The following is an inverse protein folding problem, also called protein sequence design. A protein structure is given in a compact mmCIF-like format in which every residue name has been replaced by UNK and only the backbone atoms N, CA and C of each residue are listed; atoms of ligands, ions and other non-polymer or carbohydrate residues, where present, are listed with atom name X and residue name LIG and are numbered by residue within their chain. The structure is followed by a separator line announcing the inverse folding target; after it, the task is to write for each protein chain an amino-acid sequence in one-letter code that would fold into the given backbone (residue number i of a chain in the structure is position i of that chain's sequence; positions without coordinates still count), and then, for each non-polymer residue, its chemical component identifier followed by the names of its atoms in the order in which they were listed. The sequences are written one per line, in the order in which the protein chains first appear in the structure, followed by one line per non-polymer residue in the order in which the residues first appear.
data_IF_751404296635
#
_entry.id   IF_751404296635
#
_cell.length_a   1.000
_cell.length_b   1.000
_cell.length_c   1.000
_cell.angle_alpha   90.00
_cell.angle_beta   90.00
_cell.angle_gamma   90.00
#
_symmetry.space_group_name_H-M   'P 1'
#
loop_
_entity.id
_entity.type
_entity.pdbx_description
1 polymer ?
#
# COMPACT_ATOMS: atom_id res chain seq x y z
N UNK A 1 13.76 4.57 -7.44
CA UNK A 1 14.20 3.69 -8.00
C UNK A 1 13.99 2.33 -7.58
N UNK A 2 15.61 2.03 -7.52
CA UNK A 2 16.11 0.59 -6.78
C UNK A 2 15.33 0.43 -5.53
N UNK A 3 14.48 1.06 -4.69
CA UNK A 3 14.27 0.98 -3.18
C UNK A 3 12.59 0.06 -3.42
N UNK A 4 12.52 0.05 -4.70
CA UNK A 4 11.12 -0.72 -4.72
C UNK A 4 11.87 -1.45 -6.24
N UNK A 5 12.53 -1.48 -6.51
CA UNK A 5 12.86 -2.76 -7.65
C UNK A 5 14.10 -3.86 -7.03
N UNK A 6 14.53 -3.64 -6.17
CA UNK A 6 15.26 -4.98 -5.27
C UNK A 6 14.26 -6.05 -4.78
N UNK A 7 15.03 -7.21 -4.95
CA UNK A 7 14.65 -8.58 -4.42
C UNK A 7 15.31 -8.92 -3.39
N UNK A 8 15.28 -8.86 -2.45
CA UNK A 8 16.30 -9.00 -1.10
C UNK A 8 15.74 -10.32 -0.92
N UNK A 9 16.65 -11.34 -0.17
CA UNK A 9 16.43 -12.91 0.22
C UNK A 9 16.43 -12.76 1.74
N UNK A 10 14.98 -12.64 1.65
CA UNK A 10 14.19 -12.61 3.35
C UNK A 10 14.54 -14.33 3.74
N UNK A 11 14.92 -15.13 3.21
CA UNK A 11 15.22 -15.97 3.96
C UNK A 11 16.86 -16.29 4.49
N UNK A 12 17.56 -15.06 4.36
CA UNK A 12 19.05 -15.07 5.31
C UNK A 12 18.86 -14.12 6.29
N UNK A 13 20.26 -13.97 7.09
CA UNK A 13 19.97 -12.97 8.06
C UNK A 13 20.28 -11.47 6.73
N UNK A 14 21.69 -12.16 6.45
CA UNK A 14 22.66 -11.69 5.69
C UNK A 14 21.43 -10.34 4.35
N UNK A 15 20.36 -10.90 3.69
CA UNK A 15 19.01 -10.21 3.10
C UNK A 15 18.13 -9.36 3.31
N UNK A 16 18.14 -10.28 5.20
CA UNK A 16 17.03 -9.16 6.23
C UNK A 16 17.92 -7.92 6.47
N UNK A 17 19.22 -7.82 6.54
CA UNK A 17 19.98 -6.71 7.04
C UNK A 17 20.18 -6.13 5.44
N UNK A 18 20.39 -6.31 4.59
CA UNK A 18 20.43 -5.45 3.15
C UNK A 18 18.88 -4.15 3.29
N UNK A 19 18.07 -4.63 3.56
CA UNK A 19 16.69 -4.57 3.96
C UNK A 19 16.44 -3.20 4.85
N UNK A 20 17.13 -3.67 6.24
CA UNK A 20 17.42 -2.75 7.45
C UNK A 20 18.02 -1.98 6.79
N UNK A 21 19.85 -2.10 5.75
CA UNK A 21 20.33 -1.15 5.54
C UNK A 21 19.86 0.18 5.11
N UNK A 22 18.99 -0.75 3.74
CA UNK A 22 18.48 0.15 2.13
C UNK A 22 17.91 1.01 3.05
N UNK A 23 16.22 0.28 3.30
CA UNK A 23 15.51 1.39 4.32
C UNK A 23 16.32 2.35 5.25
N UNK A 24 16.86 2.26 6.18
CA UNK A 24 17.69 2.63 7.31
C UNK A 24 18.11 4.08 6.23
N UNK A 25 19.31 4.00 5.73
CA UNK A 25 19.73 5.04 3.98
C UNK A 25 18.52 5.94 3.69
N UNK A 26 18.07 5.65 3.56
CA UNK A 26 16.65 5.73 3.06
C UNK A 26 15.89 7.03 4.12
N UNK A 27 15.46 6.45 5.06
CA UNK A 27 15.32 7.01 6.04
C UNK A 27 16.00 8.25 6.89
N UNK A 28 17.20 7.90 6.66
CA UNK A 28 18.02 9.44 7.08
C UNK A 28 18.00 10.18 6.14
N UNK A 29 18.16 10.10 4.63
CA UNK A 29 17.70 10.97 3.88
C UNK A 29 16.97 11.83 3.63
N UNK A 30 15.65 11.30 3.75
CA UNK A 30 14.31 11.66 4.11
C UNK A 30 14.78 12.78 5.39
N UNK A 31 15.52 12.43 6.67
CA UNK A 31 15.54 13.11 7.71
C UNK A 31 16.40 14.13 7.43
N UNK A 32 17.48 14.04 6.43
CA UNK A 32 18.55 15.01 6.45
C UNK A 32 18.06 16.26 5.04
N UNK A 33 16.89 15.85 4.64
CA UNK A 33 16.63 16.43 3.46
C UNK A 33 14.92 17.25 3.68
N UNK A 34 14.58 16.58 4.43
CA UNK A 34 13.56 17.35 5.28
C UNK A 34 13.24 18.48 6.66
N UNK A 35 14.63 17.91 7.73
CA UNK A 35 14.58 19.02 8.77
C UNK A 35 14.02 18.71 9.59
N UNK A 36 13.35 19.20 10.80
CA UNK A 36 12.56 19.46 11.71
C UNK A 36 11.35 18.71 11.10
N UNK A 37 10.64 19.77 10.63
CA UNK A 37 9.16 19.45 9.69
C UNK A 37 8.90 17.72 9.62
N UNK A 38 10.16 17.02 9.27
CA UNK A 38 9.72 15.41 9.15
C UNK A 38 8.81 15.17 10.74
N UNK A 39 9.04 16.03 11.78
CA UNK A 39 7.80 15.72 13.23
C UNK A 39 6.80 15.87 12.99
N UNK A 40 6.15 16.90 11.51
CA UNK A 40 4.84 17.76 11.87
C UNK A 40 4.16 17.44 10.52
N UNK A 41 4.50 15.70 9.99
CA UNK A 41 3.85 14.98 8.71
C UNK A 41 3.31 14.23 8.88
N UNK A 42 2.82 13.86 10.30
CA UNK A 42 1.73 13.22 10.66
C UNK A 42 0.20 12.95 10.69
N UNK A 43 -0.19 12.10 10.77
CA UNK A 43 -1.72 11.92 10.97
C UNK A 43 -2.70 13.04 11.69
N UNK A 44 -1.86 13.29 13.33
CA UNK A 44 -2.37 14.02 13.93
C UNK A 44 -2.16 15.29 13.58
N UNK A 45 -0.89 15.98 13.21
CA UNK A 45 -0.99 17.29 12.60
C UNK A 45 -1.71 17.21 11.40
N UNK A 46 -2.09 16.74 10.53
CA UNK A 46 -3.04 16.48 9.57
C UNK A 46 -4.62 16.91 9.37
N UNK A 47 -4.41 15.85 11.00
CA UNK A 47 -6.22 16.34 11.79
C UNK A 47 -6.00 18.09 12.19
N UNK A 48 -5.38 18.41 12.60
CA UNK A 48 -5.03 19.79 13.39
C UNK A 48 -5.29 20.54 11.82
N UNK A 49 -4.69 19.94 10.80
CA UNK A 49 -4.70 21.30 9.85
C UNK A 49 -6.51 21.24 9.11
N UNK A 50 -7.12 19.85 9.70
CA UNK A 50 -8.85 19.74 8.91
C UNK A 50 -9.03 20.87 10.04
N UNK A 51 -8.89 20.87 11.26
CA UNK A 51 -9.52 22.07 12.45
C UNK A 51 -9.69 23.33 11.97
N UNK A 52 -8.68 23.82 10.91
CA UNK A 52 -7.71 25.15 10.63
C UNK A 52 -8.70 25.25 9.72
N UNK A 53 -9.16 24.22 8.27
CA UNK A 53 -9.56 24.23 6.99
C UNK A 53 -10.72 24.57 7.48
N UNK A 54 -11.75 23.86 8.56
CA UNK A 54 -13.06 23.70 8.77
C UNK A 54 -13.42 25.23 9.54
N UNK A 55 -12.90 25.86 10.41
CA UNK A 55 -12.51 27.02 10.60
C UNK A 55 -12.86 28.17 9.79
N UNK A 56 -11.78 28.26 8.70
CA UNK A 56 -11.52 29.16 8.27
C UNK A 56 -12.70 28.87 6.88
N UNK A 57 -13.66 28.57 6.62
CA UNK A 57 -14.23 27.81 5.61
C UNK A 57 -15.75 28.69 6.39
N UNK A 58 -15.59 28.82 7.91
CA UNK A 58 -16.68 29.14 8.79
C UNK A 58 -17.80 28.00 9.16
N UNK A 59 -16.92 26.65 9.07
CA UNK A 59 -18.40 25.58 9.50
C UNK A 59 -18.16 25.57 10.90
N UNK A 60 -19.18 25.26 11.31
CA UNK A 60 -19.14 25.05 12.52
C UNK A 60 -18.77 23.35 13.08
N UNK A 61 -18.87 22.33 11.98
CA UNK A 61 -18.54 21.25 12.18
C UNK A 61 -18.10 20.96 10.92
N UNK A 62 -16.98 19.88 11.11
CA UNK A 62 -16.56 19.74 9.74
C UNK A 62 -17.69 18.39 8.96
N UNK A 63 -17.84 18.42 7.96
CA UNK A 63 -18.49 17.16 7.22
C UNK A 63 -17.45 16.41 6.49
N UNK A 64 -16.68 15.36 6.40
CA UNK A 64 -16.32 14.53 6.17
C UNK A 64 -16.33 13.08 5.22
N UNK A 65 -15.45 12.90 4.12
CA UNK A 65 -15.90 11.35 3.42
C UNK A 65 -14.33 11.23 3.12
N UNK A 66 -13.34 10.26 3.73
CA UNK A 66 -12.19 10.08 3.97
C UNK A 66 -12.04 8.27 3.07
N UNK A 67 -11.26 8.07 2.35
CA UNK A 67 -11.44 6.91 1.45
C UNK A 67 -10.00 6.04 2.14
N UNK A 68 -9.48 4.34 2.19
CA UNK A 68 -8.21 3.96 2.90
C UNK A 68 -7.43 4.91 3.26
N UNK A 69 -6.61 5.72 3.60
CA UNK A 69 -5.79 6.26 4.66
C UNK A 69 -6.35 7.56 5.48
N UNK A 70 -7.34 7.73 4.63
CA UNK A 70 -8.48 9.24 4.79
C UNK A 70 -9.38 8.15 5.88
N UNK A 71 -9.66 7.30 6.00
CA UNK A 71 -10.74 6.66 7.18
C UNK A 71 -9.71 6.64 8.28
N UNK A 72 -8.32 6.96 8.21
CA UNK A 72 -7.87 6.82 9.57
C UNK A 72 -7.54 8.53 10.15
N UNK A 73 -6.87 8.77 9.13
CA UNK A 73 -7.25 10.47 9.00
C UNK A 73 -8.80 10.91 9.91
N UNK A 74 -9.89 10.28 9.43
CA UNK A 74 -11.07 11.11 9.53
C UNK A 74 -11.51 10.50 11.31
N UNK A 75 -10.53 9.19 11.55
CA UNK A 75 -11.33 8.98 13.03
C UNK A 75 -10.36 9.35 13.97
N UNK A 76 -9.38 10.12 13.53
CA UNK A 76 -8.13 10.82 14.16
C UNK A 76 -8.29 12.26 13.92
N UNK A 77 -9.09 12.61 13.33
CA UNK A 77 -10.01 14.27 13.59
C UNK A 77 -11.15 14.31 14.40
N UNK A 78 -11.99 13.05 14.70
CA UNK A 78 -12.86 12.85 15.37
C UNK A 78 -13.13 12.58 16.84
N UNK A 79 -11.61 11.79 16.87
CA UNK A 79 -10.80 12.05 18.47
C UNK A 79 -10.59 12.85 19.33
N UNK A 80 -10.18 13.71 18.00
CA UNK A 80 -9.30 14.58 18.88
C UNK A 80 -9.96 16.45 19.04
N UNK A 81 -10.72 15.92 17.74
CA UNK A 81 -11.99 17.46 17.59
C UNK A 81 -13.55 16.61 17.60
N UNK A 82 -13.97 16.29 19.02
CA UNK A 82 -15.13 15.25 19.13
C UNK A 82 -16.62 15.98 18.71
N UNK A 83 -16.92 17.18 19.36
CA UNK A 83 -17.49 18.10 19.51
C UNK A 83 -17.89 18.92 17.86
N UNK A 84 -16.57 19.09 17.16
CA UNK A 84 -16.81 19.48 15.93
C UNK A 84 -17.29 18.54 14.92
N UNK A 85 -17.51 17.16 14.63
CA UNK A 85 -18.17 16.38 13.84
C UNK A 85 -18.87 16.31 13.15
N UNK A 86 -19.53 17.03 12.38
CA UNK A 86 -20.92 17.05 11.63
C UNK A 86 -21.27 15.07 11.03
N UNK A 87 -21.37 15.24 9.48
CA UNK A 87 -21.19 14.38 9.13
C UNK A 87 -20.31 13.43 8.53
N UNK A 88 -20.18 12.13 8.95
CA UNK A 88 -18.76 11.58 8.52
C UNK A 88 -18.86 9.75 8.14
N UNK A 89 -18.18 9.89 6.62
CA UNK A 89 -18.28 8.63 6.43
C UNK A 89 -16.70 8.42 5.77
N UNK A 90 -16.55 6.89 6.43
CA UNK A 90 -14.99 6.41 6.47
C UNK A 90 -15.02 5.15 5.40
N UNK A 91 -15.35 5.17 4.21
CA UNK A 91 -14.81 4.00 3.21
C UNK A 91 -13.65 3.87 2.83
N UNK A 92 -13.13 2.09 2.82
CA UNK A 92 -12.60 1.14 2.74
C UNK A 92 -11.59 1.33 4.69
N UNK A 93 -12.08 1.28 5.29
CA UNK A 93 -11.32 1.23 6.56
C UNK A 93 -10.71 0.97 7.57
N UNK A 94 -9.51 1.52 7.50
CA UNK A 94 -8.10 1.33 8.44
C UNK A 94 -8.31 1.28 9.98
N UNK A 95 -8.03 0.18 10.51
CA UNK A 95 -8.73 0.04 11.83
C UNK A 95 -7.30 0.52 12.64
N UNK A 96 -7.41 1.61 13.59
CA UNK A 96 -6.18 2.03 14.15
C UNK A 96 -5.61 1.12 15.03
N UNK A 97 -6.59 0.45 15.92
CA UNK A 97 -6.01 -1.10 16.37
C UNK A 97 -4.84 -1.96 16.89
N UNK A 98 -4.71 -2.16 14.95
CA UNK A 98 -4.21 -3.21 14.23
C UNK A 98 -3.03 -3.15 14.58
N UNK A 99 -2.02 -3.83 14.35
CA UNK A 99 -0.49 -4.07 14.43
C UNK A 99 -0.21 -3.35 12.81
N UNK A 100 1.43 -2.97 12.42
CA UNK A 100 1.74 -3.18 10.95
C UNK A 100 1.59 -4.35 10.31
N UNK A 101 1.73 -5.74 10.92
CA UNK A 101 1.72 -6.75 11.09
C UNK A 101 0.38 -7.41 10.65
N UNK A 102 -0.53 -7.49 11.50
CA UNK A 102 -1.71 -7.42 11.09
C UNK A 102 -2.67 -6.59 10.03
N UNK A 103 -2.45 -6.04 10.11
CA UNK A 103 -2.77 -5.01 8.87
C UNK A 103 -2.00 -5.64 6.82
N UNK A 104 -0.74 -5.87 7.46
CA UNK A 104 -0.18 -6.29 6.13
C UNK A 104 -0.80 -7.33 5.93
N UNK A 105 -1.39 -8.64 6.62
CA UNK A 105 -1.36 -9.59 6.64
C UNK A 105 -3.08 -9.61 6.23
N UNK A 106 -3.58 -8.78 6.58
CA UNK A 106 -5.44 -8.85 6.70
C UNK A 106 -5.22 -7.79 4.71
N UNK A 107 -4.48 -6.94 4.56
CA UNK A 107 -4.40 -6.78 2.90
C UNK A 107 -3.35 -8.27 2.41
N UNK A 108 -2.94 -9.20 2.66
CA UNK A 108 -2.45 -9.95 1.76
C UNK A 108 -3.81 -11.36 1.57
N UNK A 109 -4.48 -11.09 2.41
CA UNK A 109 -5.44 -12.20 2.39
C UNK A 109 -6.52 -11.66 1.45
N UNK A 110 -6.57 -9.98 1.27
CA UNK A 110 -7.66 -9.16 0.47
C UNK A 110 -6.95 -9.52 -1.03
N UNK A 111 -5.88 -9.28 -1.27
CA UNK A 111 -5.12 -9.39 -2.19
C UNK A 111 -5.19 -10.85 -2.93
N UNK A 112 -4.92 -11.94 -2.03
CA UNK A 112 -5.28 -12.98 -2.71
C UNK A 112 -6.94 -13.55 -3.37
N UNK A 113 -7.72 -12.77 -2.34
CA UNK A 113 -8.72 -13.19 -2.76
C UNK A 113 -9.30 -12.51 -3.82
N UNK A 114 -8.58 -11.38 -4.12
CA UNK A 114 -9.16 -10.60 -5.52
C UNK A 114 -8.59 -11.02 -6.41
N UNK A 115 -7.52 -11.70 -6.35
CA UNK A 115 -6.74 -11.92 -7.36
C UNK A 115 -7.32 -13.55 -7.88
N UNK A 116 -7.86 -14.35 -7.03
CA UNK A 116 -8.69 -15.55 -7.21
C UNK A 116 -9.81 -14.94 -8.05
N UNK A 117 -10.76 -14.10 -7.67
CA UNK A 117 -11.86 -13.57 -8.14
C UNK A 117 -11.24 -13.22 -9.93
N UNK A 118 -10.26 -12.30 -9.79
CA UNK A 118 -9.98 -12.06 -11.04
C UNK A 118 -9.67 -13.38 -12.27
N UNK A 119 -8.70 -14.07 -11.37
CA UNK A 119 -8.42 -15.32 -12.42
C UNK A 119 -9.49 -16.22 -12.98
N UNK A 120 -10.34 -16.32 -12.07
CA UNK A 120 -11.49 -17.26 -12.31
C UNK A 120 -12.47 -16.13 -13.19
N UNK A 121 -12.85 -15.36 -12.54
CA UNK A 121 -13.48 -14.26 -14.21
C UNK A 121 -12.69 -14.32 -15.22
N UNK A 122 -11.28 -14.01 -15.40
CA UNK A 122 -10.69 -14.16 -16.89
C UNK A 122 -10.89 -15.20 -17.52
N UNK A 123 -10.89 -16.75 -16.85
CA UNK A 123 -10.50 -17.98 -16.94
C UNK A 123 -11.77 -18.54 -17.79
N UNK A 124 -13.65 -17.68 -17.33
CA UNK A 124 -14.69 -17.76 -17.85
C UNK A 124 -14.60 -17.00 -19.41
N UNK A 125 -13.80 -16.07 -19.57
CA UNK A 125 -13.69 -15.12 -20.44
C UNK A 125 -12.70 -15.73 -22.10
N UNK A 126 -13.19 -14.79 -23.05
CA UNK A 126 -12.48 -15.65 -24.18
C UNK A 126 -11.20 -14.37 -24.53
N UNK A 127 -9.80 -15.59 -24.42
CA UNK A 127 -9.12 -14.63 -24.40
C UNK A 127 -8.36 -14.54 -23.65
N UNK A 128 -8.21 -15.53 -22.22
CA UNK A 128 -7.77 -15.34 -20.76
C UNK A 128 -6.64 -15.92 -20.98
N UNK A 129 -5.44 -15.39 -21.05
CA UNK A 129 -3.64 -16.35 -21.23
C UNK A 129 -3.69 -17.38 -20.05
N UNK A 130 -4.36 -17.33 -19.23
CA UNK A 130 -4.05 -18.25 -18.12
C UNK A 130 -4.98 -19.26 -18.43
N UNK A 131 -4.15 -20.79 -18.29
CA UNK A 131 -4.89 -22.13 -18.65
C UNK A 131 -5.60 -22.89 -17.11
N UNK A 132 -6.47 -23.58 -17.63
CA UNK A 132 -6.72 -24.71 -16.39
C UNK A 132 -8.08 -23.83 -15.50
N UNK A 133 -7.88 -24.37 -14.40
CA UNK A 133 -8.28 -23.61 -13.02
C UNK A 133 -8.10 -22.42 -12.68
N UNK A 134 -8.66 -21.93 -11.61
CA UNK A 134 -8.65 -20.56 -10.93
C UNK A 134 -7.26 -21.24 -9.89
N UNK A 135 -6.61 -22.31 -9.60
CA UNK A 135 -5.71 -22.74 -9.07
C UNK A 135 -4.27 -22.89 -9.68
N UNK A 136 -4.55 -23.40 -11.24
CA UNK A 136 -3.27 -23.09 -11.58
C UNK A 136 -3.09 -21.80 -12.78
N UNK A 137 -4.29 -21.09 -12.84
CA UNK A 137 -3.83 -19.67 -12.79
C UNK A 137 -3.22 -18.90 -12.02
N UNK A 138 -3.37 -19.56 -10.74
CA UNK A 138 -2.67 -18.22 -9.69
C UNK A 138 -1.29 -19.18 -9.80
N UNK A 139 -1.02 -20.13 -10.09
CA UNK A 139 0.05 -21.02 -9.90
C UNK A 139 1.19 -20.13 -11.19
N UNK A 140 0.49 -19.82 -12.53
CA UNK A 140 0.69 -19.43 -13.57
C UNK A 140 1.44 -17.95 -13.87
N UNK A 141 0.74 -17.45 -12.06
CA UNK A 141 1.29 -15.85 -12.03
C UNK A 141 1.99 -15.70 -11.14
N UNK A 142 2.35 -16.69 -10.11
CA UNK A 142 3.44 -17.19 -8.94
C UNK A 142 4.77 -17.71 -10.09
N UNK A 143 4.61 -17.98 -11.13
CA UNK A 143 5.40 -18.53 -11.92
C UNK A 143 6.24 -17.77 -12.98
N UNK A 144 5.37 -16.27 -13.33
CA UNK A 144 5.77 -15.28 -13.76
C UNK A 144 6.89 -14.49 -12.30
N UNK A 145 6.25 -14.09 -11.56
CA UNK A 145 7.24 -13.87 -10.40
C UNK A 145 8.56 -14.18 -10.31
N UNK A 146 8.31 -15.79 -10.00
CA UNK A 146 9.55 -16.61 -9.77
C UNK A 146 10.60 -16.49 -11.09
N UNK A 147 10.30 -16.52 -12.06
CA UNK A 147 10.97 -16.01 -13.72
C UNK A 147 11.37 -15.05 -13.71
N UNK A 148 10.84 -13.46 -13.27
CA UNK A 148 11.14 -12.47 -13.05
C UNK A 148 12.19 -12.17 -11.87
N UNK A 149 12.31 -13.03 -10.56
CA UNK A 149 13.23 -13.21 -9.81
C UNK A 149 14.21 -13.76 -10.36
N UNK A 150 14.62 -14.99 -11.48
CA UNK A 150 15.69 -15.62 -11.62
C UNK A 150 16.30 -14.81 -12.81
N UNK A 151 15.24 -14.36 -13.73
CA UNK A 151 15.66 -13.32 -14.88
C UNK A 151 14.96 -12.46 -15.07
N UNK A 152 15.47 -11.57 -14.45
CA UNK A 152 14.36 -9.82 -14.33
C UNK A 152 14.36 -9.86 -15.78
N UNK A 153 13.11 -9.10 -16.47
CA UNK A 153 12.14 -8.88 -17.59
C UNK A 153 12.34 -8.17 -18.59
N UNK A 154 12.91 -7.57 -19.39
CA UNK A 154 13.03 -6.76 -20.17
C UNK A 154 11.64 -5.68 -20.38
N UNK A 155 11.50 -4.65 -20.01
CA UNK A 155 10.56 -3.51 -20.54
C UNK A 155 10.85 -2.79 -21.96
N UNK A 156 10.01 -2.08 -22.56
CA UNK A 156 10.68 -0.92 -23.09
C UNK A 156 10.75 -0.02 -22.68
N UNK A 157 12.09 0.45 -21.65
CA UNK A 157 13.01 1.21 -20.91
C UNK A 157 14.33 0.39 -20.74
N UNK A 158 14.31 1.31 -19.74
CA UNK A 158 16.29 0.60 -19.65
C UNK A 158 16.38 0.12 -18.11
N UNK A 159 15.01 0.02 -17.35
CA UNK A 159 14.35 -0.84 -16.52
C UNK A 159 13.76 -2.07 -16.53
N UNK A 160 14.29 -2.95 -16.04
CA UNK A 160 14.01 -4.28 -15.63
C UNK A 160 12.86 -4.30 -15.25
N UNK A 161 11.77 -5.34 -15.41
CA UNK A 161 10.96 -5.51 -14.52
C UNK A 161 11.55 -6.86 -13.78
N UNK A 162 11.47 -6.83 -12.43
CA UNK A 162 11.98 -7.89 -10.76
C UNK A 162 10.89 -8.53 -10.61
N UNK A 163 10.87 -9.27 -9.84
CA UNK A 163 9.68 -9.80 -8.94
C UNK A 163 9.05 -8.81 -7.88
N UNK A 164 9.88 -8.03 -7.60
CA UNK A 164 8.79 -7.14 -6.83
C UNK A 164 8.12 -5.87 -7.28
N UNK A 165 8.78 -5.93 -8.82
CA UNK A 165 7.88 -4.81 -9.99
C UNK A 165 6.44 -5.69 -10.59
N UNK A 166 7.24 -6.49 -10.29
CA UNK A 166 6.07 -7.55 -10.95
C UNK A 166 4.82 -7.85 -10.06
N UNK A 167 5.38 -8.42 -8.81
CA UNK A 167 4.52 -8.21 -7.96
C UNK A 167 3.50 -6.89 -7.25
N UNK A 168 4.12 -6.06 -7.93
CA UNK A 168 3.28 -4.31 -7.39
C UNK A 168 3.11 -4.00 -8.60
N UNK A 169 3.05 -4.70 -9.57
CA UNK A 169 2.31 -4.54 -10.85
C UNK A 169 0.58 -5.10 -10.54
N UNK A 170 0.88 -6.43 -10.18
CA UNK A 170 -0.35 -7.05 -9.91
C UNK A 170 -1.36 -6.40 -9.02
N UNK A 171 -0.22 -6.76 -7.74
CA UNK A 171 -0.76 -5.98 -6.37
C UNK A 171 -1.91 -4.88 -6.26
N UNK A 172 -0.92 -3.74 -6.77
CA UNK A 172 -1.66 -2.19 -6.72
C UNK A 172 -2.98 -2.29 -7.32
N UNK A 173 -3.27 -3.30 -8.57
CA UNK A 173 -4.45 -3.00 -9.31
C UNK A 173 -5.66 -3.93 -8.74
N UNK A 174 -5.61 -4.57 -7.21
CA UNK A 174 -6.51 -5.47 -7.00
C UNK A 174 -6.75 -4.87 -5.42
N UNK A 175 -6.11 -3.86 -5.38
CA UNK A 175 -6.69 -2.73 -3.90
C UNK A 175 -7.95 -2.07 -4.35
#
# INVERSE_FOLDING_TARGET
DKLFAFDPDYSTDAGIQEVVDTYGKFGKECANRTGPLLGHVDTESAARDMDVMRATLGDDQLHYLGYSYGTQLGATYAAIFPEKVGRLVLDGALDPTLTPGEVSKGQAIGIESALRAYVTDCQAAKGCPLSGDADHGLAQIRALFDEAKANPLPTGTDRDLTQSLAFYGVAVTLY
#
